data_IF_970657784565
#
_entry.id   IF_970657784565
#
_cell.length_a   1.000
_cell.length_b   1.000
_cell.length_c   1.000
_cell.angle_alpha   90.00
_cell.angle_beta   90.00
_cell.angle_gamma   90.00
#
_symmetry.space_group_name_H-M   'P 1'
#
loop_
_entity.id
_entity.type
_entity.pdbx_description
1 polymer ?
#
# COMPACT_ATOMS: atom_id res chain seq x y z
N UNK A 1 31.77 6.48 -7.37
CA UNK A 1 31.42 5.73 -6.01
C UNK A 1 29.60 5.42 -6.56
N UNK A 2 29.33 4.20 -6.77
CA UNK A 2 27.92 3.77 -7.50
C UNK A 2 27.19 3.46 -5.88
N UNK A 3 26.14 4.71 -5.65
CA UNK A 3 25.09 4.80 -4.46
C UNK A 3 24.35 3.11 -4.70
N UNK A 4 23.95 2.53 -3.74
CA UNK A 4 23.20 1.52 -3.88
C UNK A 4 21.60 1.99 -3.63
N UNK A 5 21.30 1.51 -4.25
CA UNK A 5 19.61 1.93 -4.34
C UNK A 5 18.63 0.70 -4.09
N UNK A 6 18.22 0.41 -2.73
CA UNK A 6 16.91 -0.73 -2.83
C UNK A 6 16.01 -0.34 -3.19
N UNK A 7 15.46 -1.32 -4.22
CA UNK A 7 14.47 -1.64 -5.36
C UNK A 7 13.65 -3.03 -5.00
N UNK A 8 12.21 -2.46 -4.63
CA UNK A 8 11.35 -3.80 -4.69
C UNK A 8 11.08 -5.04 -5.42
N UNK A 9 11.37 -6.08 -4.58
CA UNK A 9 11.22 -7.34 -5.59
C UNK A 9 10.30 -7.27 -6.53
N UNK A 10 9.13 -6.89 -6.47
CA UNK A 10 8.47 -6.91 -7.44
C UNK A 10 8.51 -5.94 -8.92
N UNK A 11 9.14 -4.99 -8.37
CA UNK A 11 9.25 -4.30 -9.60
C UNK A 11 10.84 -4.38 -10.28
N UNK A 12 11.61 -4.81 -9.37
CA UNK A 12 12.73 -5.83 -10.16
C UNK A 12 12.33 -6.81 -10.71
N UNK A 13 11.38 -7.38 -10.31
CA UNK A 13 11.05 -8.47 -11.57
C UNK A 13 10.72 -8.22 -12.51
N UNK A 14 9.52 -6.97 -12.44
CA UNK A 14 9.14 -6.37 -13.78
C UNK A 14 10.13 -6.08 -14.52
N UNK A 15 11.64 -5.44 -14.42
CA UNK A 15 12.08 -4.90 -14.62
C UNK A 15 13.32 -5.64 -15.40
N UNK A 16 13.05 -7.15 -15.10
CA UNK A 16 13.91 -8.17 -15.00
C UNK A 16 13.02 -9.19 -16.62
N UNK A 17 12.15 -9.35 -16.66
CA UNK A 17 10.96 -9.48 -17.60
C UNK A 17 10.63 -8.41 -18.85
N UNK A 18 11.07 -7.12 -18.60
CA UNK A 18 10.88 -6.37 -19.65
C UNK A 18 12.33 -5.91 -20.17
N UNK A 19 13.44 -6.54 -19.66
CA UNK A 19 14.97 -6.24 -20.21
C UNK A 19 14.94 -7.50 -20.92
N UNK A 20 14.57 -8.66 -20.70
CA UNK A 20 14.51 -9.99 -21.58
C UNK A 20 13.70 -9.61 -22.62
N UNK A 21 12.70 -9.02 -22.50
CA UNK A 21 11.73 -9.03 -23.86
C UNK A 21 12.37 -8.17 -24.59
N UNK A 22 13.48 -6.57 -24.17
CA UNK A 22 14.03 -5.93 -25.46
C UNK A 22 15.14 -6.17 -25.45
N UNK A 23 15.72 -7.46 -25.10
CA UNK A 23 16.68 -8.00 -25.29
C UNK A 23 18.30 -6.84 -24.81
N UNK A 24 17.99 -6.14 -23.46
CA UNK A 24 18.67 -4.96 -22.83
C UNK A 24 19.34 -5.44 -21.50
N UNK A 25 20.14 -5.14 -20.74
CA UNK A 25 20.49 -5.10 -18.92
C UNK A 25 19.15 -5.16 -18.42
N UNK A 26 19.23 -5.08 -17.16
CA UNK A 26 18.15 -4.83 -16.08
C UNK A 26 18.73 -3.28 -15.71
N UNK A 27 19.62 -3.03 -15.33
CA UNK A 27 20.17 -1.73 -15.34
C UNK A 27 19.60 -0.77 -16.42
N UNK A 28 20.25 -1.12 -17.79
CA UNK A 28 19.21 -0.34 -19.03
C UNK A 28 17.83 -0.25 -18.74
N UNK A 29 17.39 -1.16 -18.45
CA UNK A 29 15.66 -1.20 -18.57
C UNK A 29 15.14 -0.20 -17.42
N UNK A 30 16.00 -0.73 -16.22
CA UNK A 30 15.68 0.49 -15.23
C UNK A 30 15.90 1.95 -15.55
N UNK A 31 16.79 2.33 -15.85
CA UNK A 31 17.10 3.53 -16.23
C UNK A 31 16.78 4.45 -17.43
N UNK A 32 15.84 3.34 -18.50
CA UNK A 32 14.84 3.67 -19.39
C UNK A 32 13.40 3.82 -18.92
N UNK A 33 13.07 3.06 -17.61
CA UNK A 33 11.96 3.51 -17.04
C UNK A 33 11.77 4.32 -16.47
N UNK A 34 12.99 5.39 -15.67
CA UNK A 34 13.25 6.57 -14.99
C UNK A 34 13.05 7.68 -15.63
N UNK A 35 13.90 7.08 -16.83
CA UNK A 35 13.96 8.93 -18.12
C UNK A 35 13.33 8.63 -18.61
N UNK A 36 11.42 7.76 -18.65
CA UNK A 36 10.18 7.98 -19.12
C UNK A 36 9.60 8.55 -18.40
N UNK A 37 9.62 8.46 -17.18
CA UNK A 37 8.58 8.70 -15.80
C UNK A 37 9.36 10.03 -15.37
N UNK A 38 10.52 10.41 -15.25
CA UNK A 38 11.24 11.52 -15.24
C UNK A 38 10.51 13.21 -16.62
N UNK A 39 10.26 12.26 -17.76
CA UNK A 39 9.79 12.96 -18.86
C UNK A 39 8.17 12.99 -19.22
N UNK A 40 7.27 11.88 -18.60
CA UNK A 40 5.97 11.98 -18.07
C UNK A 40 5.35 13.25 -17.30
N UNK A 41 6.36 13.20 -16.33
CA UNK A 41 6.19 13.88 -14.89
C UNK A 41 6.34 15.37 -15.89
N UNK A 42 7.44 15.84 -16.17
CA UNK A 42 7.43 17.06 -16.84
C UNK A 42 6.65 17.78 -18.15
N UNK A 43 5.49 16.32 -18.54
CA UNK A 43 4.80 16.86 -20.04
C UNK A 43 3.37 17.39 -19.06
N UNK A 44 3.03 18.38 -19.93
CA UNK A 44 2.16 18.92 -19.36
C UNK A 44 0.25 17.95 -19.58
N UNK A 45 0.68 16.42 -19.65
CA UNK A 45 -0.31 15.69 -19.53
C UNK A 45 -0.17 14.58 -18.29
N UNK A 46 0.00 15.38 -17.31
CA UNK A 46 0.07 14.99 -15.50
C UNK A 46 0.42 15.82 -15.12
N UNK A 47 -0.82 15.89 -14.05
CA UNK A 47 -0.80 17.07 -13.37
C UNK A 47 -0.95 16.04 -11.46
N UNK A 48 0.00 16.77 -10.92
CA UNK A 48 -0.02 15.75 -9.44
C UNK A 48 -1.14 16.96 -8.79
N UNK A 49 -1.74 17.75 -9.24
CA UNK A 49 -2.52 18.78 -8.24
C UNK A 49 -4.14 17.88 -8.23
N UNK A 50 -4.05 17.19 -9.62
CA UNK A 50 -5.21 15.93 -9.77
C UNK A 50 -5.01 15.19 -8.97
N UNK A 51 -4.13 13.95 -8.90
CA UNK A 51 -4.16 13.28 -8.01
C UNK A 51 -4.26 13.49 -6.57
N UNK A 52 -3.73 14.89 -6.28
CA UNK A 52 -3.94 15.00 -4.80
C UNK A 52 -5.73 15.06 -4.90
N UNK A 53 -6.14 16.26 -5.65
CA UNK A 53 -7.68 16.08 -5.20
C UNK A 53 -8.08 14.63 -5.64
N UNK A 54 -7.93 14.02 -5.88
CA UNK A 54 -8.83 12.73 -6.18
C UNK A 54 -8.58 11.86 -4.77
N UNK A 55 -7.42 12.08 -4.26
CA UNK A 55 -6.83 11.45 -2.78
C UNK A 55 -7.60 11.97 -1.53
N UNK A 56 -7.90 13.46 -1.77
CA UNK A 56 -8.84 14.20 -0.93
C UNK A 56 -10.06 13.81 -1.46
N UNK A 57 -11.19 13.61 -2.03
CA UNK A 57 -12.17 13.01 -2.86
C UNK A 57 -12.66 14.45 -3.27
N UNK A 58 -12.19 15.26 -3.94
CA UNK A 58 -12.35 16.97 -4.75
C UNK A 58 -12.88 16.69 -5.65
N UNK A 59 -12.13 15.10 -6.58
CA UNK A 59 -12.11 15.16 -7.90
C UNK A 59 -12.76 13.88 -7.89
N UNK A 60 -13.32 13.32 -9.07
CA UNK A 60 -13.79 11.67 -9.51
C UNK A 60 -12.58 11.43 -10.19
N UNK A 61 -12.42 9.71 -9.27
CA UNK A 61 -11.16 9.25 -10.21
C UNK A 61 -11.38 8.84 -11.24
N UNK A 62 -12.78 9.06 -12.66
CA UNK A 62 -12.90 8.56 -13.36
C UNK A 62 -12.24 9.55 -14.67
N UNK A 63 -12.29 10.81 -13.87
CA UNK A 63 -11.39 11.42 -14.58
C UNK A 63 -10.07 11.91 -14.73
N UNK A 64 -9.39 10.81 -14.21
CA UNK A 64 -7.77 11.11 -14.09
C UNK A 64 -7.60 10.11 -15.46
N UNK A 65 -6.11 10.63 -16.26
CA UNK A 65 -5.97 9.79 -17.15
C UNK A 65 -5.52 8.54 -16.52
N UNK A 66 -4.52 7.79 -17.41
CA UNK A 66 -4.10 6.61 -16.99
C UNK A 66 -2.97 6.65 -16.13
N UNK A 67 -1.93 7.33 -16.75
CA UNK A 67 -1.35 7.73 -15.63
C UNK A 67 -1.24 8.67 -13.97
N UNK A 68 -2.15 9.69 -14.25
CA UNK A 68 -2.58 10.11 -13.25
C UNK A 68 -3.00 9.07 -12.11
N UNK A 69 -4.27 8.25 -12.73
CA UNK A 69 -4.74 7.20 -11.99
C UNK A 69 -3.72 6.18 -11.54
N UNK A 70 -2.51 5.59 -12.14
CA UNK A 70 -1.80 5.02 -11.67
C UNK A 70 -0.97 5.27 -10.63
N UNK A 71 -0.65 6.69 -10.29
CA UNK A 71 -0.16 7.18 -9.02
C UNK A 71 -1.30 7.39 -8.12
N UNK A 72 -2.46 8.01 -8.20
CA UNK A 72 -3.11 7.93 -7.53
C UNK A 72 -3.66 6.58 -6.63
N UNK A 73 -3.46 5.45 -7.75
CA UNK A 73 -3.55 4.00 -6.83
C UNK A 73 -2.66 3.58 -5.72
N UNK A 74 -1.25 4.00 -6.33
CA UNK A 74 -0.05 3.84 -5.29
C UNK A 74 -0.37 4.83 -4.48
N UNK A 75 -0.31 6.26 -4.42
CA UNK A 75 -0.50 7.09 -2.81
C UNK A 75 -1.27 6.39 -2.38
N UNK A 76 -2.76 5.84 -2.86
CA UNK A 76 -3.86 5.72 -2.06
C UNK A 76 -3.74 4.13 -1.34
N UNK A 77 -2.77 3.03 -2.17
CA UNK A 77 -2.94 2.36 -0.96
C UNK A 77 -1.39 2.37 -0.19
N UNK A 78 -0.62 3.25 -0.21
CA UNK A 78 0.24 3.73 0.92
C UNK A 78 -0.47 4.27 1.75
N UNK A 79 -1.67 5.63 1.77
CA UNK A 79 -2.24 6.17 2.57
C UNK A 79 -3.36 5.54 3.60
N UNK A 80 -3.78 4.07 2.54
CA UNK A 80 -4.34 3.50 3.52
C UNK A 80 -3.84 2.51 4.10
N UNK A 81 -2.66 2.08 3.55
CA UNK A 81 -1.79 1.20 4.88
C UNK A 81 -1.12 1.44 6.04
N UNK A 82 -1.44 2.91 6.26
CA UNK A 82 -1.26 3.13 7.51
C UNK A 82 -1.96 3.89 8.46
N UNK A 83 -2.71 3.83 9.45
CA UNK A 83 -3.76 3.88 10.64
C UNK A 83 -3.55 5.79 10.58
N UNK A 84 -4.25 6.40 10.02
CA UNK A 84 -4.21 7.54 10.46
C UNK A 84 -4.43 8.17 12.37
N UNK A 85 -4.04 9.10 12.93
CA UNK A 85 -3.38 9.75 14.23
C UNK A 85 -5.32 9.78 15.21
N UNK A 86 -5.93 9.65 14.36
CA UNK A 86 -7.64 9.48 14.96
C UNK A 86 -8.06 8.44 14.47
N UNK A 87 -7.08 7.41 13.97
CA UNK A 87 -7.32 5.52 13.96
C UNK A 87 -7.01 5.25 15.18
N UNK A 88 -5.48 6.04 15.13
CA UNK A 88 -4.34 5.38 16.05
C UNK A 88 -5.20 5.60 17.18
N UNK A 89 -5.35 6.98 17.93
CA UNK A 89 -6.36 7.36 19.20
C UNK A 89 -7.57 6.47 19.59
N UNK A 90 -8.32 6.37 18.02
CA UNK A 90 -9.82 5.76 18.39
C UNK A 90 -9.13 3.92 18.84
N UNK A 91 -8.27 3.24 17.84
CA UNK A 91 -7.93 1.94 18.26
C UNK A 91 -7.04 1.95 19.42
N UNK A 92 -6.51 2.55 20.20
CA UNK A 92 -6.18 3.11 21.58
C UNK A 92 -6.86 2.66 22.35
N UNK A 93 -8.09 3.22 22.53
CA UNK A 93 -9.29 3.34 23.54
C UNK A 93 -9.85 2.50 23.43
N UNK A 94 -9.86 1.55 21.94
CA UNK A 94 -10.48 0.04 21.98
C UNK A 94 -9.47 -1.12 22.54
N UNK A 95 -8.09 -0.46 22.60
CA UNK A 95 -7.17 -1.81 23.37
C UNK A 95 -7.27 -1.75 24.84
N UNK A 96 -7.83 -0.78 25.63
CA UNK A 96 -8.10 -0.97 27.10
C UNK A 96 -9.10 -2.08 27.13
N UNK A 97 -8.44 -3.70 28.15
CA UNK A 97 -9.14 -4.38 28.28
C UNK A 97 -10.28 -4.26 28.76
N UNK A 98 -10.99 -5.29 28.78
CA UNK A 98 -12.58 -5.27 28.69
C UNK A 98 -13.90 -4.50 27.27
N UNK A 99 -13.02 -4.01 26.25
CA UNK A 99 -13.79 -3.48 24.99
C UNK A 99 -13.05 -4.06 23.67
N UNK A 100 -12.18 -4.86 23.75
CA UNK A 100 -12.23 -6.05 22.60
C UNK A 100 -12.67 -7.20 22.51
N UNK A 101 -13.63 -7.19 21.40
CA UNK A 101 -14.05 -8.41 20.85
C UNK A 101 -13.40 -9.49 21.39
N UNK A 102 -12.59 -10.43 22.19
CA UNK A 102 -11.88 -11.55 22.50
C UNK A 102 -11.93 -11.77 23.73
N UNK A 103 -13.13 -11.50 24.65
CA UNK A 103 -13.12 -12.55 25.56
C UNK A 103 -13.94 -14.18 25.25
N UNK A 104 -13.37 -14.80 24.76
CA UNK A 104 -14.32 -16.33 24.96
C UNK A 104 -13.30 -16.66 25.85
N UNK A 105 -14.56 -16.79 26.49
CA UNK A 105 -14.82 -17.38 28.28
C UNK A 105 -14.01 -18.86 28.32
N UNK A 106 -13.10 -18.33 29.46
CA UNK A 106 -12.14 -19.55 29.83
C UNK A 106 -13.74 -21.11 30.35
N UNK A 107 -13.36 -22.13 29.42
CA UNK A 107 -14.05 -23.27 29.89
C UNK A 107 -14.14 -23.89 30.91
N UNK A 108 -15.77 -23.43 31.21
CA UNK A 108 -15.98 -23.87 32.47
C UNK A 108 -16.61 -25.41 32.79
N UNK A 109 -15.46 -26.39 33.12
CA UNK A 109 -15.66 -27.69 33.14
C UNK A 109 -16.75 -28.02 34.27
N UNK A 110 -18.31 -28.96 33.82
CA UNK A 110 -18.52 -28.78 34.33
C UNK A 110 -18.28 -29.14 35.95
N UNK A 111 -18.96 -29.49 37.09
CA UNK A 111 -18.88 -30.18 37.77
C UNK A 111 -19.18 -31.50 38.21
N UNK A 112 -18.16 -32.35 38.55
CA UNK A 112 -17.92 -33.49 39.14
C UNK A 112 -19.49 -33.96 39.86
N UNK A 113 -20.27 -35.50 39.12
CA UNK A 113 -21.30 -35.66 39.49
C UNK A 113 -20.30 -36.70 40.66
N UNK A 114 -20.31 -36.47 41.83
CA UNK A 114 -20.12 -37.44 43.15
C UNK A 114 -21.32 -38.69 42.94
N UNK A 115 -20.81 -39.72 42.12
CA UNK A 115 -21.73 -40.92 42.29
C UNK A 115 -20.73 -42.00 43.82
N UNK A 116 -21.33 -41.46 45.07
CA UNK A 116 -20.99 -42.57 46.42
C UNK A 116 -22.13 -43.51 46.22
N UNK A 117 -22.12 -44.84 45.72
CA UNK A 117 -23.05 -45.86 46.04
C UNK A 117 -21.92 -46.69 46.55
#
# INVERSE_FOLDING_TARGET
MAESVNIPDELFYAACCEANSNNRSVADQIARWLLIGRAAEASDSFDYDRVVDALEGRCDTTQLTDLEAAVWLDAFCEKMGHASDADEAFLAGRRRPGKGVGTEVPNAQPPAHDDNA
#
